data_IF_521340046162
#
_entry.id   IF_521340046162
#
_cell.length_a   1.000
_cell.length_b   1.000
_cell.length_c   1.000
_cell.angle_alpha   90.00
_cell.angle_beta   90.00
_cell.angle_gamma   90.00
#
_symmetry.space_group_name_H-M   'P 1'
#
loop_
_entity.id
_entity.type
_entity.pdbx_description
1 polymer ?
#
# COMPACT_ATOMS: atom_id res chain seq x y z
N UNK A 1 -12.12 -6.67 -8.39
CA UNK A 1 -12.51 -6.43 -7.05
C UNK A 1 -12.58 -4.73 -7.17
N UNK A 2 -14.01 -4.16 -7.10
CA UNK A 2 -14.42 -2.94 -6.96
C UNK A 2 -14.29 -2.30 -5.23
N UNK A 3 -13.58 -1.14 -6.00
CA UNK A 3 -13.04 -0.63 -4.60
C UNK A 3 -13.69 1.04 -4.38
N UNK A 4 -13.85 1.76 -3.34
CA UNK A 4 -13.45 3.07 -3.69
C UNK A 4 -12.42 3.63 -2.44
N UNK A 5 -11.61 4.49 -2.71
CA UNK A 5 -9.91 4.71 -2.71
C UNK A 5 -9.75 6.01 -1.52
N UNK A 6 -9.45 6.25 -0.11
CA UNK A 6 -9.58 7.46 0.54
C UNK A 6 -7.51 7.31 0.94
N UNK A 7 -6.63 8.18 0.06
CA UNK A 7 -5.68 8.77 0.43
C UNK A 7 -5.64 9.35 1.18
N UNK A 8 -5.03 9.25 2.51
CA UNK A 8 -4.77 9.77 3.93
C UNK A 8 -3.22 10.45 3.91
N UNK A 9 -3.03 11.61 3.92
CA UNK A 9 -1.78 12.65 3.95
C UNK A 9 -0.89 12.61 2.28
N UNK A 10 0.31 13.59 2.73
CA UNK A 10 0.76 13.32 1.28
C UNK A 10 1.15 12.54 0.88
N UNK A 11 1.73 11.34 0.91
CA UNK A 11 2.04 10.10 0.19
C UNK A 11 0.50 9.39 -0.03
N UNK A 12 -0.17 9.19 0.65
CA UNK A 12 -1.27 8.27 0.71
C UNK A 12 -2.18 9.15 -0.95
N UNK A 13 -2.16 10.55 -0.51
CA UNK A 13 -2.84 10.98 -1.73
C UNK A 13 -2.49 10.75 -2.90
N UNK A 14 -1.54 11.42 -2.76
CA UNK A 14 -0.43 10.91 -4.44
C UNK A 14 -0.82 9.58 -4.54
N UNK A 15 -0.31 8.18 -4.11
CA UNK A 15 -0.93 7.19 -3.91
C UNK A 15 -2.17 6.61 -4.95
N UNK A 16 -3.27 7.21 -4.06
CA UNK A 16 -4.71 7.39 -4.51
C UNK A 16 -4.76 7.69 -6.12
N UNK A 17 -4.40 8.75 -6.29
CA UNK A 17 -4.32 9.53 -7.55
C UNK A 17 -3.61 8.40 -8.67
N UNK A 18 -2.33 7.90 -8.09
CA UNK A 18 -1.55 7.13 -8.98
C UNK A 18 -2.43 5.92 -9.53
N UNK A 19 -3.25 4.98 -8.59
CA UNK A 19 -3.93 3.97 -8.29
C UNK A 19 -5.44 4.48 -9.52
N UNK A 20 -5.91 5.36 -9.62
CA UNK A 20 -6.87 6.19 -10.64
C UNK A 20 -6.99 6.21 -11.60
N UNK A 21 -5.44 6.75 -11.86
CA UNK A 21 -4.61 6.91 -13.06
C UNK A 21 -4.67 5.98 -13.91
N UNK A 22 -3.82 5.00 -12.87
CA UNK A 22 -3.41 3.78 -13.77
C UNK A 22 -4.84 2.80 -13.92
N UNK A 23 -5.49 2.64 -13.37
CA UNK A 23 -7.60 1.92 -13.29
C UNK A 23 -7.89 2.62 -15.14
N UNK A 24 -7.65 4.08 -15.04
CA UNK A 24 -8.43 4.44 -16.23
C UNK A 24 -7.46 4.57 -17.64
N UNK A 25 -6.44 4.24 -16.96
CA UNK A 25 -5.25 4.12 -18.76
C UNK A 25 -5.40 2.55 -18.76
N UNK A 26 -5.95 1.60 -18.11
CA UNK A 26 -5.96 0.33 -18.48
C UNK A 26 -7.36 0.05 -18.99
N UNK A 27 -8.19 0.93 -18.10
CA UNK A 27 -10.09 0.71 -18.53
C UNK A 27 -10.35 -0.61 -17.93
N UNK A 28 -9.72 -0.29 -16.59
CA UNK A 28 -10.35 -2.14 -15.26
C UNK A 28 -11.41 -1.78 -14.76
N UNK A 29 -12.33 -0.02 -14.65
CA UNK A 29 -13.08 -0.04 -13.61
C UNK A 29 -13.22 -0.40 -12.50
N UNK A 30 -12.01 -0.86 -11.97
CA UNK A 30 -12.14 -1.05 -10.93
C UNK A 30 -12.38 -0.50 -9.34
N UNK A 31 -11.53 1.17 -9.81
CA UNK A 31 -11.69 2.22 -8.98
C UNK A 31 -13.41 2.65 -8.72
N UNK A 32 -13.80 2.94 -8.38
CA UNK A 32 -15.50 3.28 -8.55
C UNK A 32 -15.59 4.96 -8.15
N UNK A 33 -14.83 5.39 -7.17
CA UNK A 33 -14.47 6.58 -6.69
C UNK A 33 -13.40 6.98 -5.94
N UNK A 34 -12.67 7.75 -5.42
CA UNK A 34 -11.38 8.27 -4.40
C UNK A 34 -11.49 9.60 -4.20
N UNK A 35 -10.48 9.55 -2.89
CA UNK A 35 -10.97 11.08 -1.97
C UNK A 35 -9.23 11.10 -1.51
N UNK A 36 -8.96 12.48 -1.58
CA UNK A 36 -7.61 12.75 -0.92
C UNK A 36 -7.78 13.38 0.06
N UNK A 37 -7.40 13.20 1.45
CA UNK A 37 -7.75 13.45 3.19
C UNK A 37 -6.05 14.07 3.42
N UNK A 38 -6.33 15.61 3.81
CA UNK A 38 -4.87 15.47 4.52
C UNK A 38 -5.16 17.30 4.83
N UNK A 39 -4.51 17.65 6.14
CA UNK A 39 -4.51 18.64 7.03
C UNK A 39 -3.59 19.83 6.35
N UNK A 40 -2.91 19.49 5.25
CA UNK A 40 -1.96 20.83 4.72
C UNK A 40 -2.76 20.53 2.94
N UNK A 41 -3.10 22.02 2.83
CA UNK A 41 -3.91 22.28 1.41
C UNK A 41 -2.92 22.47 0.04
N UNK A 42 -1.84 22.56 0.38
CA UNK A 42 -0.71 22.34 -0.62
C UNK A 42 -0.80 21.26 -1.20
N UNK A 43 -0.31 20.14 -0.48
CA UNK A 43 -0.54 18.90 -0.83
C UNK A 43 -1.57 17.92 -2.26
N UNK A 44 -2.88 18.93 -0.98
CA UNK A 44 -3.87 18.63 -2.11
C UNK A 44 -4.18 19.05 -3.16
N UNK A 45 -3.40 20.58 -3.75
CA UNK A 45 -3.72 21.24 -4.98
C UNK A 45 -2.97 21.13 -6.03
N UNK A 46 -2.16 19.35 -5.83
CA UNK A 46 -2.01 19.10 -6.95
C UNK A 46 -2.10 17.22 -7.52
N UNK A 47 -3.29 17.43 -6.71
CA UNK A 47 -4.11 16.04 -7.31
C UNK A 47 -5.07 16.42 -8.00
N UNK A 48 -5.62 15.12 -9.17
CA UNK A 48 -6.67 15.32 -10.09
C UNK A 48 -7.92 14.59 -9.33
N UNK A 49 -7.96 13.78 -8.45
CA UNK A 49 -8.79 13.59 -7.64
C UNK A 49 -9.65 14.35 -6.70
N UNK A 50 -10.69 14.40 -6.02
CA UNK A 50 -11.62 14.95 -5.33
C UNK A 50 -10.65 14.94 -3.82
N UNK A 51 -10.64 16.03 -3.06
CA UNK A 51 -10.13 16.13 -1.76
C UNK A 51 -11.06 16.75 -0.98
N UNK A 52 -10.20 16.41 0.52
CA UNK A 52 -11.01 17.15 1.53
C UNK A 52 -10.18 17.46 2.43
N UNK A 53 -10.03 18.74 3.27
CA UNK A 53 -8.87 19.37 4.09
C UNK A 53 -9.54 19.32 5.82
N UNK A 54 -8.68 18.53 6.33
CA UNK A 54 -9.07 18.40 7.72
C UNK A 54 -8.45 19.15 8.72
N UNK A 55 -8.67 19.72 9.69
CA UNK A 55 -8.27 20.53 11.10
C UNK A 55 -8.58 22.04 10.20
N UNK A 56 -9.19 22.36 9.03
CA UNK A 56 -9.29 23.58 8.51
C UNK A 56 -9.20 24.93 9.68
N UNK A 57 -10.37 24.63 10.57
CA UNK A 57 -10.61 25.30 11.56
C UNK A 57 -9.42 26.07 12.63
N UNK A 58 -8.61 24.71 13.15
CA UNK A 58 -7.33 25.16 13.60
C UNK A 58 -5.93 25.23 13.49
N UNK A 59 -5.59 24.80 11.64
CA UNK A 59 -3.98 24.93 11.16
C UNK A 59 -4.25 26.00 9.98
N UNK A 60 -5.41 26.24 9.33
CA UNK A 60 -6.06 26.86 8.73
C UNK A 60 -5.03 26.77 7.42
N UNK A 61 -4.63 25.17 7.13
CA UNK A 61 -4.02 24.31 5.99
C UNK A 61 -2.52 24.28 5.85
N UNK A 62 -2.08 25.04 7.29
CA UNK A 62 -0.50 24.30 6.78
C UNK A 62 -0.32 23.16 7.38
N UNK A 63 -1.24 22.40 7.96
CA UNK A 63 -0.48 20.59 7.93
C UNK A 63 -0.04 20.78 9.59
N UNK A 64 0.14 19.28 10.25
CA UNK A 64 0.53 19.02 11.25
C UNK A 64 2.05 18.89 11.68
N UNK A 65 3.23 19.31 10.66
CA UNK A 65 4.30 19.31 10.27
C UNK A 65 4.93 18.30 11.27
N UNK A 66 4.44 16.88 10.96
CA UNK A 66 4.97 15.83 11.90
C UNK A 66 4.39 15.08 12.54
N UNK A 67 3.61 15.91 13.45
CA UNK A 67 3.00 15.64 14.53
C UNK A 67 1.45 14.44 14.29
N UNK A 68 1.80 13.25 14.69
CA UNK A 68 0.42 12.11 14.36
C UNK A 68 -0.49 12.39 15.11
N UNK A 69 -0.34 12.79 16.80
CA UNK A 69 -1.10 12.66 17.67
C UNK A 69 -1.89 13.68 17.30
N UNK A 70 -1.34 15.32 17.09
CA UNK A 70 -2.25 16.45 16.65
C UNK A 70 -2.95 16.01 15.16
N UNK A 71 -2.78 15.14 14.23
CA UNK A 71 -3.08 14.42 13.15
C UNK A 71 -4.46 13.33 13.33
N UNK A 72 -4.40 12.66 14.32
CA UNK A 72 -5.40 12.29 14.71
C UNK A 72 -6.77 12.55 15.80
N UNK A 73 -5.98 13.54 16.49
CA UNK A 73 -7.28 14.74 17.21
C UNK A 73 -7.95 15.62 15.83
N UNK A 74 -7.31 15.93 14.84
CA UNK A 74 -7.96 16.55 14.08
C UNK A 74 -9.17 15.68 13.11
N UNK A 75 -8.58 14.76 12.95
CA UNK A 75 -9.12 13.75 11.89
C UNK A 75 -10.78 12.93 13.13
N UNK A 76 -10.30 13.07 14.60
CA UNK A 76 -11.94 12.70 15.32
C UNK A 76 -12.61 13.86 15.34
N UNK A 77 -11.78 15.30 15.15
CA UNK A 77 -12.82 16.40 15.28
C UNK A 77 -13.94 16.56 13.75
N UNK A 78 -13.27 16.28 12.66
CA UNK A 78 -13.75 16.33 11.23
C UNK A 78 -14.53 14.81 11.14
N UNK A 79 -14.53 13.81 11.62
CA UNK A 79 -14.43 12.84 11.58
C UNK A 79 -16.59 12.41 10.81
N UNK A 80 -17.74 13.14 11.31
CA UNK A 80 -18.20 12.67 10.41
C UNK A 80 -18.16 13.83 9.15
N UNK A 81 -18.04 14.61 8.72
CA UNK A 81 -17.83 14.81 7.61
C UNK A 81 -16.95 14.24 6.48
N UNK A 82 -15.69 13.43 7.35
CA UNK A 82 -14.91 12.64 6.38
C UNK A 82 -15.72 11.26 5.78
N UNK A 83 -16.37 10.77 7.32
CA UNK A 83 -17.35 9.36 7.14
C UNK A 83 -18.50 9.41 5.80
N UNK A 84 -19.33 11.13 5.97
CA UNK A 84 -20.33 11.39 4.82
C UNK A 84 -19.91 11.48 3.73
N UNK A 85 -18.78 12.15 3.65
CA UNK A 85 -17.92 12.30 2.75
C UNK A 85 -17.58 10.85 1.31
N UNK A 86 -16.76 9.76 2.23
CA UNK A 86 -16.87 8.35 2.26
C UNK A 86 -17.83 7.54 1.59
N UNK A 87 -19.07 8.09 2.70
CA UNK A 87 -20.53 7.42 2.26
C UNK A 87 -21.15 7.22 1.05
N UNK A 88 -21.01 8.85 0.84
CA UNK A 88 -21.20 9.44 -0.53
C UNK A 88 -20.58 8.78 -1.48
N UNK A 89 -19.20 8.19 -1.89
CA UNK A 89 -19.34 7.44 -2.96
C UNK A 89 -19.37 6.14 -2.56
N UNK A 90 -19.57 5.28 -2.03
CA UNK A 90 -19.99 3.71 -1.12
C UNK A 90 -21.22 3.60 -1.99
N UNK A 91 -21.06 2.66 -3.47
CA UNK A 91 -22.44 2.39 -4.43
C UNK A 91 -22.24 0.75 -3.29
N UNK A 92 -23.57 0.37 -4.13
CA UNK A 92 -23.82 -1.37 -4.04
C UNK A 92 -23.13 -2.18 -4.75
N UNK A 93 -22.25 -1.52 -6.06
CA UNK A 93 -20.89 -2.52 -6.47
C UNK A 93 -19.33 -2.11 -5.68
N UNK A 94 -19.23 -1.30 -4.63
CA UNK A 94 -18.53 -1.67 -4.13
C UNK A 94 -17.95 -2.89 -3.05
N UNK A 95 -16.89 -3.41 -3.14
CA UNK A 95 -16.68 -4.86 -2.59
C UNK A 95 -15.19 -4.59 -1.70
N UNK A 96 -14.37 -3.08 -1.41
CA UNK A 96 -14.08 -3.16 -0.38
C UNK A 96 -13.76 -1.42 -0.09
N UNK A 97 -12.89 -1.17 1.06
CA UNK A 97 -12.50 0.50 0.83
C UNK A 97 -10.68 0.22 1.02
N UNK A 98 -10.49 0.90 0.35
CA UNK A 98 -8.70 1.41 0.54
C UNK A 98 -8.40 2.09 0.82
N UNK A 99 -7.45 2.19 2.10
CA UNK A 99 -7.12 3.80 2.89
C UNK A 99 -5.85 3.57 2.18
N UNK A 100 -5.30 4.45 1.42
CA UNK A 100 -3.59 4.58 1.07
C UNK A 100 -3.34 5.53 2.06
N UNK A 101 -1.68 5.39 2.62
CA UNK A 101 -1.58 6.17 3.36
C UNK A 101 0.19 6.16 3.46
N UNK A 102 0.92 7.23 3.27
CA UNK A 102 2.26 7.05 4.26
C UNK A 102 2.57 6.87 5.79
N UNK A 103 3.24 6.19 6.28
CA UNK A 103 3.44 5.82 7.47
C UNK A 103 4.61 6.88 8.48
N UNK A 104 5.48 7.51 7.91
CA UNK A 104 6.42 8.03 8.44
C UNK A 104 5.75 9.65 8.66
N UNK A 105 4.77 10.36 7.84
CA UNK A 105 4.66 11.31 8.17
C UNK A 105 2.95 11.68 8.94
N UNK A 106 3.33 12.88 9.42
CA UNK A 106 2.36 13.29 10.55
C UNK A 106 0.35 12.88 10.19
N UNK A 107 0.19 13.80 8.81
CA UNK A 107 -1.15 13.20 8.44
C UNK A 107 -1.79 12.14 8.69
N UNK A 108 -1.00 11.62 7.35
CA UNK A 108 -0.92 10.01 7.14
C UNK A 108 -1.04 8.61 8.18
N UNK A 109 0.07 9.08 8.78
CA UNK A 109 0.34 8.15 10.27
C UNK A 109 -0.63 8.25 11.30
N UNK A 110 -1.17 9.60 11.29
CA UNK A 110 -2.15 9.91 12.86
C UNK A 110 -3.34 9.50 12.14
N UNK A 111 -4.04 10.16 10.89
CA UNK A 111 -5.60 10.23 11.16
C UNK A 111 -6.00 9.00 10.33
N UNK A 112 -5.00 8.16 9.93
CA UNK A 112 -5.22 6.62 9.01
C UNK A 112 -5.95 5.40 10.40
N UNK A 113 -5.11 5.30 11.04
CA UNK A 113 -5.71 4.55 12.11
C UNK A 113 -7.18 5.12 12.97
N UNK A 114 -7.48 6.03 12.75
CA UNK A 114 -8.65 6.94 13.64
C UNK A 114 -9.71 6.15 12.26
N UNK A 115 -9.49 6.45 11.24
CA UNK A 115 -10.25 6.36 10.18
C UNK A 115 -10.58 5.31 9.57
N UNK A 116 -9.77 3.79 9.40
CA UNK A 116 -10.05 3.10 9.67
C UNK A 116 -11.28 2.26 10.65
N UNK A 117 -9.98 2.58 11.89
CA UNK A 117 -11.57 1.61 13.11
C UNK A 117 -12.81 2.67 13.04
N UNK A 118 -12.75 3.68 12.65
CA UNK A 118 -14.61 4.08 11.73
C UNK A 118 -15.25 3.37 11.00
N UNK A 119 -14.79 3.31 9.74
CA UNK A 119 -15.37 2.31 8.80
C UNK A 119 -15.27 1.04 8.73
N UNK A 120 -14.38 0.39 9.69
CA UNK A 120 -14.25 -0.84 9.86
C UNK A 120 -15.56 -1.32 10.95
N UNK A 121 -15.91 -0.70 11.67
CA UNK A 121 -16.80 -0.47 12.69
C UNK A 121 -18.64 -0.35 11.79
N UNK A 122 -18.93 0.64 11.05
CA UNK A 122 -19.96 0.98 10.12
C UNK A 122 -20.24 0.07 8.89
N UNK A 123 -19.23 -0.24 8.30
CA UNK A 123 -19.36 -0.87 6.92
C UNK A 123 -18.93 -2.88 6.79
N UNK A 124 -19.89 -3.47 6.32
CA UNK A 124 -20.02 -4.57 6.25
C UNK A 124 -19.02 -5.55 4.98
N UNK A 125 -18.58 -4.29 4.04
CA UNK A 125 -17.19 -4.49 3.35
C UNK A 125 -16.12 -3.92 3.94
N UNK A 126 -14.93 -4.83 3.70
CA UNK A 126 -13.60 -4.80 4.06
C UNK A 126 -12.92 -3.45 3.81
N UNK A 127 -12.39 -3.16 4.89
CA UNK A 127 -11.33 -2.02 4.67
C UNK A 127 -9.94 -2.37 5.12
N UNK A 128 -9.54 -2.12 3.91
CA UNK A 128 -8.32 -2.14 3.81
C UNK A 128 -7.18 -1.10 3.54
N UNK A 129 -5.64 -1.45 4.33
CA UNK A 129 -5.02 -0.03 4.50
C UNK A 129 -3.58 -0.43 3.35
N UNK A 130 -3.42 -0.19 2.59
CA UNK A 130 -2.27 0.44 1.78
C UNK A 130 -1.28 1.52 2.41
N UNK A 131 -0.02 0.74 3.37
CA UNK A 131 0.61 1.33 4.08
C UNK A 131 1.89 1.19 3.66
N UNK A 132 2.11 2.47 3.34
CA UNK A 132 4.09 2.70 2.91
C UNK A 132 4.95 3.38 4.30
N UNK A 133 6.29 2.31 4.51
CA UNK A 133 6.92 2.30 5.33
C UNK A 133 7.86 3.43 4.67
N UNK A 134 8.46 4.00 5.86
CA UNK A 134 9.65 4.98 5.63
C UNK A 134 10.96 4.46 5.17
N UNK A 135 11.68 4.78 4.23
CA UNK A 135 13.07 4.34 3.93
C UNK A 135 14.23 4.06 5.20
N UNK A 136 14.68 3.81 5.38
CA UNK A 136 16.13 3.05 6.44
C UNK A 136 16.62 4.42 6.48
N UNK A 137 16.64 5.32 5.42
CA UNK A 137 17.46 6.94 5.38
C UNK A 137 16.52 7.83 5.96
N UNK A 138 15.02 7.88 6.37
CA UNK A 138 13.92 9.22 6.72
C UNK A 138 14.63 9.30 8.28
N UNK A 139 14.01 10.11 8.45
CA UNK A 139 14.03 10.53 10.16
C UNK A 139 13.44 9.73 10.92
N UNK A 140 14.19 10.07 12.55
CA UNK A 140 14.17 9.01 13.87
C UNK A 140 12.27 9.46 13.93
N UNK A 141 11.77 10.64 13.67
CA UNK A 141 10.27 10.64 13.94
C UNK A 141 9.72 10.45 12.77
N UNK A 142 9.63 9.85 11.64
CA UNK A 142 9.04 9.13 10.40
C UNK A 142 9.32 7.35 11.09
N UNK A 143 10.19 6.85 11.64
CA UNK A 143 10.10 5.90 12.50
C UNK A 143 9.01 5.62 13.35
N UNK A 144 9.38 6.69 14.09
CA UNK A 144 8.39 6.52 15.45
C UNK A 144 7.38 6.48 14.86
N UNK A 145 6.32 7.53 14.04
CA UNK A 145 5.59 7.39 13.61
C UNK A 145 4.89 6.56 13.12
N UNK A 146 6.00 5.80 12.16
CA UNK A 146 5.71 4.61 11.30
C UNK A 146 5.29 3.49 12.51
N UNK A 147 6.06 3.22 13.58
CA UNK A 147 6.36 2.10 14.22
C UNK A 147 4.74 2.39 15.26
N UNK A 148 4.03 3.97 15.80
CA UNK A 148 3.02 3.61 16.10
C UNK A 148 1.54 3.50 15.70
N UNK A 149 1.77 3.91 14.43
CA UNK A 149 0.79 3.74 13.36
C UNK A 149 0.91 2.54 12.83
N UNK A 150 1.09 1.54 12.77
CA UNK A 150 1.24 0.47 11.87
C UNK A 150 0.62 -0.41 12.97
N UNK A 151 1.43 -0.31 14.14
CA UNK A 151 0.94 -1.18 15.50
C UNK A 151 -0.93 -1.42 15.36
N UNK A 152 -1.35 -0.17 15.36
CA UNK A 152 -2.56 0.59 15.31
C UNK A 152 -3.52 0.39 14.28
N UNK A 153 -2.68 -0.13 12.92
CA UNK A 153 -3.69 0.11 11.82
C UNK A 153 -3.64 -1.48 11.97
N UNK A 154 -2.44 -2.78 11.77
CA UNK A 154 -2.96 -3.86 11.51
C UNK A 154 -4.13 -4.42 12.70
N UNK A 155 -3.88 -3.78 14.18
CA UNK A 155 -5.59 -4.30 14.97
C UNK A 155 -6.70 -3.80 14.57
N UNK A 156 -7.12 -2.60 13.53
CA UNK A 156 -7.86 -2.06 13.32
C UNK A 156 -8.61 -2.33 11.72
N UNK A 157 -7.94 -2.71 11.12
CA UNK A 157 -8.22 -2.91 9.71
C UNK A 157 -8.01 -4.15 9.57
N UNK A 158 -8.79 -4.84 7.94
CA UNK A 158 -9.35 -6.06 8.06
C UNK A 158 -8.27 -7.11 7.58
N UNK A 159 -7.25 -6.06 6.84
CA UNK A 159 -5.85 -6.36 6.22
C UNK A 159 -5.10 -5.07 6.46
N UNK A 160 -3.56 -5.21 6.40
CA UNK A 160 -2.46 -4.33 5.89
C UNK A 160 -1.53 -4.91 4.75
N UNK A 161 -1.67 -3.82 3.64
CA UNK A 161 -0.69 -4.32 2.64
C UNK A 161 0.33 -3.35 2.79
N UNK A 162 1.36 -3.96 3.17
CA UNK A 162 2.73 -3.32 3.74
C UNK A 162 3.87 -3.19 2.51
N UNK A 163 3.98 -2.12 2.06
CA UNK A 163 5.02 -2.04 0.90
C UNK A 163 6.42 -1.08 1.66
N UNK A 164 7.14 -1.28 1.63
CA UNK A 164 8.62 -0.62 2.24
C UNK A 164 9.09 0.12 1.21
N UNK A 165 9.49 1.06 1.40
CA UNK A 165 9.89 2.22 0.04
C UNK A 165 11.01 1.46 -0.46
N UNK A 166 12.35 1.01 0.45
CA UNK A 166 13.43 0.31 0.10
C UNK A 166 13.47 -1.08 -1.23
N UNK A 167 12.37 -1.34 -1.03
CA UNK A 167 12.12 -2.47 -2.06
C UNK A 167 12.44 -2.71 -3.13
N UNK A 168 12.23 -0.87 -3.72
CA UNK A 168 12.30 -1.29 -5.35
C UNK A 168 12.81 0.30 -5.51
N UNK A 169 13.84 0.80 -4.89
CA UNK A 169 14.23 2.22 -4.91
C UNK A 169 15.41 1.48 -5.73
N UNK A 170 16.24 2.24 -6.98
CA UNK A 170 17.25 2.19 -7.72
C UNK A 170 18.44 3.21 -7.24
N UNK A 171 19.40 2.67 -7.28
CA UNK A 171 20.51 3.59 -6.73
C UNK A 171 20.71 4.90 -8.11
N UNK A 172 20.56 6.29 -7.50
CA UNK A 172 21.23 7.36 -8.62
C UNK A 172 19.62 8.30 -8.98
N UNK A 173 18.68 7.78 -8.72
CA UNK A 173 17.39 8.80 -8.66
C UNK A 173 17.52 9.94 -8.02
N UNK A 174 17.03 11.05 -8.56
CA UNK A 174 16.54 12.02 -7.40
C UNK A 174 15.75 11.15 -6.61
N UNK A 175 15.28 12.39 -5.74
CA UNK A 175 14.12 12.04 -4.24
C UNK A 175 12.39 11.80 -5.04
N UNK A 176 12.28 12.85 -5.64
CA UNK A 176 11.03 13.04 -6.47
C UNK A 176 10.87 11.86 -7.31
N UNK A 177 11.54 11.88 -8.33
CA UNK A 177 11.39 10.79 -9.25
C UNK A 177 11.47 9.30 -8.85
N UNK A 178 12.25 8.94 -7.92
CA UNK A 178 12.36 8.02 -7.29
C UNK A 178 10.84 7.29 -6.69
N UNK A 179 10.21 8.61 -5.49
CA UNK A 179 8.62 8.37 -5.08
C UNK A 179 8.01 8.48 -6.59
N UNK A 180 7.86 8.78 -7.87
CA UNK A 180 7.01 8.45 -8.55
C UNK A 180 6.73 7.31 -8.79
N UNK A 181 8.05 6.80 -9.40
CA UNK A 181 8.65 5.47 -9.93
C UNK A 181 7.78 4.55 -8.81
N UNK A 182 7.93 4.89 -7.79
CA UNK A 182 7.87 3.96 -6.97
C UNK A 182 5.87 4.14 -6.69
N UNK A 183 5.27 5.02 -6.56
CA UNK A 183 4.30 4.76 -6.39
C UNK A 183 3.06 4.58 -8.09
N UNK A 184 3.88 4.60 -8.84
CA UNK A 184 3.46 3.87 -10.43
C UNK A 184 3.76 2.30 -10.65
N UNK A 185 5.18 1.71 -9.73
CA UNK A 185 5.21 0.34 -9.42
C UNK A 185 3.90 -0.18 -8.22
N UNK A 186 3.55 0.51 -7.59
CA UNK A 186 2.36 0.37 -5.93
C UNK A 186 0.92 0.08 -7.03
N UNK A 187 0.69 1.21 -8.36
CA UNK A 187 -0.10 1.52 -8.69
C UNK A 187 -0.63 0.05 -9.74
N UNK A 188 0.86 -0.28 -10.40
CA UNK A 188 0.75 -1.73 -11.51
C UNK A 188 0.29 -2.25 -10.55
N UNK A 189 0.64 -2.76 -9.45
CA UNK A 189 0.51 -4.17 -8.62
C UNK A 189 -0.87 -4.18 -8.25
N UNK A 190 -1.11 -3.16 -7.35
CA UNK A 190 -2.75 -3.06 -6.56
C UNK A 190 -3.51 -3.05 -8.13
N UNK A 191 -3.21 -2.36 -8.91
CA UNK A 191 -4.16 -1.93 -10.28
C UNK A 191 -4.51 -3.54 -10.69
N UNK A 192 -3.37 -4.50 -11.01
CA UNK A 192 -3.49 -5.48 -11.36
C UNK A 192 -4.29 -6.37 -10.28
N UNK A 193 -4.04 -6.41 -8.91
CA UNK A 193 -4.85 -6.98 -8.59
C UNK A 193 -6.18 -7.25 -8.19
N UNK A 194 -6.74 -5.95 -8.26
CA UNK A 194 -8.14 -5.25 -8.53
C UNK A 194 -8.39 -5.77 -9.64
N UNK A 195 -7.78 -5.49 -11.06
CA UNK A 195 -8.65 -5.62 -12.02
C UNK A 195 -8.82 -7.60 -12.22
N UNK A 196 -7.88 -7.78 -11.44
CA UNK A 196 -7.80 -9.70 -11.69
C UNK A 196 -8.88 -10.41 -11.28
N UNK A 197 -9.31 -9.62 -9.89
CA UNK A 197 -11.00 -10.03 -9.37
C UNK A 197 -12.11 -9.44 -10.44
N UNK A 198 -12.28 -8.93 -11.40
CA UNK A 198 -13.24 -8.53 -12.19
C UNK A 198 -13.63 -9.50 -13.21
N UNK A 199 -14.56 -9.62 -13.37
CA UNK A 199 -15.17 -10.70 -15.00
C UNK A 199 -14.71 -10.16 -16.31
N UNK A 200 -13.94 -11.06 -17.14
CA UNK A 200 -13.69 -10.67 -18.24
C UNK A 200 -14.52 -11.36 -19.49
N UNK A 201 -15.23 -10.64 -20.24
CA UNK A 201 -16.17 -11.12 -21.04
C UNK A 201 -15.70 -12.23 -21.97
N UNK A 202 -15.72 -13.07 -22.50
CA UNK A 202 -15.30 -14.01 -22.89
C UNK A 202 -14.52 -15.19 -22.73
N UNK A 203 -13.82 -15.00 -21.63
CA UNK A 203 -12.68 -16.06 -21.27
C UNK A 203 -13.13 -16.59 -19.81
N UNK A 204 -13.24 -18.14 -20.21
CA UNK A 204 -13.71 -18.98 -19.44
C UNK A 204 -12.78 -20.33 -18.95
N UNK A 205 -13.00 -20.35 -17.60
CA UNK A 205 -12.68 -21.50 -16.76
C UNK A 205 -11.17 -20.98 -15.45
N UNK A 206 -10.48 -20.36 -15.25
CA UNK A 206 -9.86 -20.50 -14.44
C UNK A 206 -9.60 -19.14 -13.92
N UNK A 207 -10.78 -18.10 -13.88
CA UNK A 207 -10.47 -16.60 -13.70
C UNK A 207 -10.48 -16.47 -12.27
N UNK A 208 -9.36 -15.34 -11.70
CA UNK A 208 -9.21 -15.19 -10.17
C UNK A 208 -10.77 -14.19 -9.98
N UNK A 209 -11.27 -14.81 -8.98
CA UNK A 209 -12.80 -13.33 -8.53
C UNK A 209 -12.03 -12.63 -7.37
N UNK A 210 -13.09 -11.62 -7.12
CA UNK A 210 -12.77 -10.89 -6.17
C UNK A 210 -12.95 -11.56 -4.92
N UNK A 211 -13.75 -12.41 -4.66
CA UNK A 211 -13.86 -13.83 -3.66
C UNK A 211 -12.55 -13.79 -2.95
N UNK A 212 -11.53 -14.22 -3.96
CA UNK A 212 -10.51 -14.95 -3.68
C UNK A 212 -8.98 -13.84 -3.52
N UNK A 213 -9.67 -12.81 -3.68
CA UNK A 213 -8.56 -12.06 -3.07
C UNK A 213 -9.07 -11.84 -1.63
N UNK A 214 -10.42 -11.03 -1.38
CA UNK A 214 -11.01 -10.86 -0.01
C UNK A 214 -10.39 -12.42 0.91
N UNK A 215 -10.91 -13.34 0.34
CA UNK A 215 -10.79 -14.58 0.89
C UNK A 215 -8.43 -14.27 1.39
N UNK A 216 -8.12 -14.36 0.64
CA UNK A 216 -6.57 -14.08 0.82
C UNK A 216 -6.23 -13.02 2.15
N UNK A 217 -6.37 -11.56 1.71
CA UNK A 217 -6.47 -10.62 2.95
C UNK A 217 -7.15 -10.95 3.98
N UNK A 218 -8.43 -12.02 4.24
CA UNK A 218 -9.40 -11.93 5.23
C UNK A 218 -8.56 -12.85 6.24
N UNK A 219 -7.00 -13.92 5.99
CA UNK A 219 -6.19 -13.68 7.00
C UNK A 219 -5.93 -13.03 8.25
N UNK A 220 -6.22 -11.60 7.75
CA UNK A 220 -6.14 -10.38 8.73
C UNK A 220 -4.48 -10.19 8.44
N UNK A 221 -4.55 -8.78 9.78
CA UNK A 221 -2.98 -8.39 10.25
C UNK A 221 -2.43 -7.89 8.85
N UNK A 222 -0.72 -8.33 8.73
CA UNK A 222 -0.19 -7.67 7.53
C UNK A 222 -0.31 -8.42 6.13
N UNK A 223 0.01 -8.06 5.02
CA UNK A 223 -0.26 -8.75 4.35
C UNK A 223 1.15 -8.28 3.28
N UNK A 224 1.47 -9.00 2.12
CA UNK A 224 2.62 -8.21 1.07
C UNK A 224 1.57 -8.52 -0.38
N UNK A 225 2.61 -7.98 -1.19
CA UNK A 225 2.49 -8.29 -2.94
C UNK A 225 3.37 -8.25 -3.45
N UNK A 226 3.92 -8.81 -4.26
CA UNK A 226 5.06 -9.11 -5.73
C UNK A 226 4.39 -9.18 -6.86
N UNK A 227 5.12 -8.51 -7.44
CA UNK A 227 4.87 -8.73 -8.77
C UNK A 227 6.81 -9.06 -9.72
N UNK A 228 6.43 -9.77 -10.85
CA UNK A 228 7.07 -9.61 -11.98
C UNK A 228 6.92 -10.37 -13.32
N UNK A 229 7.29 -10.06 -14.33
CA UNK A 229 7.02 -9.98 -15.47
C UNK A 229 8.60 -10.70 -16.46
N UNK A 230 8.35 -11.47 -17.55
CA UNK A 230 8.93 -12.51 -18.08
C UNK A 230 8.96 -12.32 -19.29
N UNK A 231 9.72 -12.39 -20.54
CA UNK A 231 9.49 -12.69 -22.05
C UNK A 231 8.46 -14.08 -22.23
N UNK A 232 7.25 -13.94 -22.85
CA UNK A 232 7.18 -14.68 -22.88
C UNK A 232 7.47 -15.95 -24.18
N UNK A 233 7.27 -17.51 -24.18
CA UNK A 233 7.94 -18.06 -25.27
C UNK A 233 6.94 -18.29 -25.97
N UNK A 234 6.97 -18.77 -27.51
CA UNK A 234 5.85 -19.02 -28.37
C UNK A 234 4.98 -19.86 -28.12
N UNK A 235 5.15 -21.38 -27.66
CA UNK A 235 4.08 -22.39 -26.90
C UNK A 235 3.69 -22.58 -25.09
N UNK A 236 2.36 -22.38 -25.29
CA UNK A 236 2.14 -23.30 -24.14
C UNK A 236 3.22 -24.09 -23.10
N UNK A 237 3.86 -25.26 -23.95
CA UNK A 237 4.71 -25.73 -22.93
C UNK A 237 6.16 -25.16 -22.48
N UNK A 238 6.63 -23.92 -23.18
CA UNK A 238 7.70 -23.46 -22.97
C UNK A 238 7.55 -22.64 -21.97
N UNK A 239 6.54 -22.29 -21.50
CA UNK A 239 5.87 -21.31 -20.54
C UNK A 239 5.76 -22.21 -19.36
N UNK A 240 5.66 -23.25 -19.50
CA UNK A 240 6.04 -23.72 -18.31
C UNK A 240 6.83 -23.42 -17.26
N UNK A 241 7.65 -23.35 -17.19
CA UNK A 241 9.10 -23.00 -16.76
C UNK A 241 8.99 -21.08 -16.56
N UNK A 242 8.91 -20.89 -17.48
CA UNK A 242 8.59 -19.42 -17.42
C UNK A 242 7.47 -18.75 -16.55
N UNK A 243 6.39 -19.31 -16.41
CA UNK A 243 5.34 -18.71 -15.03
C UNK A 243 6.31 -19.37 -13.62
N UNK A 244 7.01 -20.55 -13.95
CA UNK A 244 7.45 -21.01 -12.79
C UNK A 244 8.95 -19.99 -12.15
N UNK A 245 9.72 -19.28 -13.02
CA UNK A 245 10.34 -18.34 -13.40
C UNK A 245 9.80 -17.19 -12.79
N UNK A 246 8.41 -16.46 -13.50
CA UNK A 246 7.76 -15.45 -12.83
C UNK A 246 7.91 -14.98 -11.67
N UNK A 247 6.84 -16.32 -11.18
CA UNK A 247 6.23 -16.29 -9.95
C UNK A 247 7.46 -16.38 -8.88
N UNK A 248 8.38 -17.10 -9.07
CA UNK A 248 9.97 -17.00 -8.34
C UNK A 248 10.51 -15.48 -7.56
N UNK A 249 10.53 -14.91 -9.09
CA UNK A 249 10.64 -13.47 -9.72
C UNK A 249 9.97 -12.46 -8.60
N UNK A 250 8.97 -12.71 -8.38
CA UNK A 250 7.68 -12.27 -7.96
C UNK A 250 8.00 -12.15 -6.39
N UNK A 251 7.90 -13.38 -6.32
CA UNK A 251 8.36 -13.59 -4.02
C UNK A 251 9.20 -12.91 -3.98
N UNK A 252 10.58 -13.73 -4.67
CA UNK A 252 12.04 -13.37 -3.86
C UNK A 252 12.32 -12.14 -4.32
N UNK A 253 12.41 -11.39 -5.51
CA UNK A 253 12.74 -9.94 -6.16
C UNK A 253 11.56 -9.23 -5.91
N UNK A 254 10.48 -9.02 -6.32
CA UNK A 254 9.12 -8.53 -6.85
C UNK A 254 8.13 -7.86 -5.42
N UNK A 255 8.54 -8.86 -3.83
CA UNK A 255 7.81 -8.62 -3.12
C UNK A 255 7.96 -7.55 -2.70
N UNK A 256 7.14 -6.81 -1.91
CA UNK A 256 7.24 -5.27 -1.39
C UNK A 256 7.46 -5.38 0.39
N UNK A 257 7.67 -6.63 0.79
CA UNK A 257 8.66 -6.77 1.68
C UNK A 257 9.85 -7.48 1.82
N UNK A 258 10.73 -7.53 2.22
CA UNK A 258 11.68 -7.92 1.83
C UNK A 258 12.35 -9.01 2.70
N UNK A 259 13.21 -9.92 2.85
CA UNK A 259 13.41 -11.04 3.49
C UNK A 259 13.10 -12.14 3.61
N UNK A 260 12.69 -13.17 4.40
CA UNK A 260 11.62 -14.47 4.66
C UNK A 260 10.70 -14.34 4.90
N UNK A 261 9.73 -14.86 4.40
CA UNK A 261 8.53 -14.28 5.00
C UNK A 261 7.46 -15.61 5.00
N UNK A 262 6.50 -15.75 5.92
CA UNK A 262 5.67 -17.05 6.08
C UNK A 262 4.44 -16.18 6.47
N UNK A 263 3.79 -16.73 5.50
CA UNK A 263 2.13 -16.31 5.30
C UNK A 263 0.95 -17.16 5.81
N UNK A 264 -0.27 -16.79 6.27
CA UNK A 264 -1.47 -17.83 6.52
C UNK A 264 -2.23 -18.67 4.94
N UNK A 265 -2.11 -17.25 4.03
CA UNK A 265 -2.75 -17.50 2.70
C UNK A 265 -1.81 -16.84 1.61
N UNK A 266 -2.17 -17.46 0.35
CA UNK A 266 -1.44 -16.96 -0.79
C UNK A 266 -2.56 -16.69 -1.99
N UNK A 267 -2.22 -15.85 -2.73
CA UNK A 267 -2.94 -15.88 -4.37
C UNK A 267 -1.76 -15.45 -5.32
N UNK A 268 -1.95 -16.32 -5.88
CA UNK A 268 -1.26 -16.22 -7.17
C UNK A 268 -2.02 -16.00 -8.59
N UNK A 269 -1.85 -14.62 -9.27
CA UNK A 269 -2.75 -14.71 -10.18
C UNK A 269 -1.66 -14.73 -11.74
N UNK A 270 -1.58 -15.37 -12.66
CA UNK A 270 -1.05 -15.26 -13.84
C UNK A 270 -1.33 -14.58 -15.27
N UNK A 271 -0.92 -13.32 -15.32
CA UNK A 271 -1.33 -12.81 -16.78
C UNK A 271 -0.62 -13.15 -17.58
N UNK A 272 -1.43 -12.87 -18.85
CA UNK A 272 -0.52 -13.13 -20.53
C UNK A 272 -1.61 -13.36 -21.23
N UNK A 273 -1.21 -13.06 -22.42
CA UNK A 273 -2.41 -14.12 -23.24
C UNK A 273 -2.71 -15.78 -23.13
N UNK A 274 -4.26 -15.60 -23.55
CA UNK A 274 -4.74 -16.96 -22.93
C UNK A 274 -3.74 -18.16 -23.63
N UNK A 275 -3.57 -18.21 -24.49
CA UNK A 275 -2.88 -19.22 -25.49
C UNK A 275 -1.33 -19.38 -25.16
N UNK A 276 -1.29 -18.25 -24.42
CA UNK A 276 0.51 -18.62 -23.92
C UNK A 276 0.22 -19.10 -21.78
N UNK A 277 -0.69 -19.13 -21.54
CA UNK A 277 -1.02 -19.53 -20.17
C UNK A 277 -0.85 -20.87 -20.20
N UNK A 278 0.05 -21.43 -19.43
CA UNK A 278 0.09 -22.87 -18.79
C UNK A 278 -0.38 -23.22 -18.19
N UNK A 279 -1.61 -23.99 -17.99
CA UNK A 279 -2.35 -25.01 -16.66
C UNK A 279 -1.18 -25.65 -15.71
N UNK A 280 -0.43 -26.55 -16.43
CA UNK A 280 0.36 -27.26 -15.62
C UNK A 280 1.74 -26.16 -15.19
N UNK A 281 1.75 -25.21 -15.80
CA UNK A 281 2.83 -24.20 -15.08
C UNK A 281 2.35 -23.23 -14.07
N UNK A 282 1.17 -23.18 -14.10
CA UNK A 282 0.08 -22.77 -12.54
C UNK A 282 0.16 -23.63 -11.30
N UNK A 283 -0.53 -24.57 -11.48
CA UNK A 283 -0.24 -25.86 -10.85
C UNK A 283 0.85 -26.02 -10.35
N UNK A 284 2.34 -26.08 -10.61
CA UNK A 284 3.55 -26.11 -10.42
C UNK A 284 4.19 -24.80 -9.82
N UNK A 285 3.28 -23.68 -9.94
CA UNK A 285 4.24 -22.59 -9.37
C UNK A 285 2.82 -22.08 -7.76
N UNK A 286 2.15 -22.73 -7.66
CA UNK A 286 0.91 -22.83 -6.86
C UNK A 286 1.68 -23.69 -5.79
N UNK A 287 2.28 -24.93 -6.22
CA UNK A 287 2.77 -25.85 -5.33
C UNK A 287 4.04 -25.73 -4.84
N UNK A 288 4.70 -24.74 -5.20
CA UNK A 288 6.22 -24.27 -4.70
C UNK A 288 5.83 -22.76 -4.10
N UNK A 289 4.37 -22.42 -4.39
CA UNK A 289 4.31 -20.80 -2.97
C UNK A 289 4.24 -22.09 -1.79
N UNK A 290 2.93 -22.63 -1.76
CA UNK A 290 2.86 -23.61 -0.36
C UNK A 290 4.21 -23.85 -0.17
N UNK A 291 5.07 -24.74 -0.98
CA UNK A 291 6.20 -25.59 0.04
C UNK A 291 7.03 -24.14 0.44
N UNK A 292 6.65 -23.31 -0.25
CA UNK A 292 7.83 -21.71 0.16
C UNK A 292 7.32 -20.95 1.29
N UNK A 293 5.99 -20.84 1.28
CA UNK A 293 5.16 -19.86 2.23
C UNK A 293 5.18 -20.47 3.69
N UNK A 294 4.99 -22.10 3.59
CA UNK A 294 4.41 -23.07 4.63
C UNK A 294 2.91 -22.56 4.55
N UNK A 295 2.11 -22.06 3.40
CA UNK A 295 0.64 -21.93 3.84
C UNK A 295 0.04 -23.14 3.07
N UNK A 296 -1.09 -23.41 3.93
CA UNK A 296 -2.01 -24.32 3.24
C UNK A 296 -3.39 -23.87 2.08
N UNK A 297 -3.20 -22.51 2.39
CA UNK A 297 -4.26 -21.61 1.30
C UNK A 297 -3.54 -20.80 0.41
N UNK A 298 -3.32 -21.58 -0.90
CA UNK A 298 -2.86 -21.46 -1.61
C UNK A 298 -3.91 -20.96 -3.18
N UNK A 299 -4.13 -20.09 -3.43
CA UNK A 299 -5.25 -19.72 -4.61
C UNK A 299 -5.04 -19.42 -5.40
N UNK A 300 -5.25 -19.19 -6.23
CA UNK A 300 -4.54 -18.83 -8.19
C UNK A 300 -5.51 -19.14 -9.15
N UNK A 301 -5.30 -18.45 -9.94
CA UNK A 301 -5.87 -18.47 -11.08
C UNK A 301 -4.78 -17.77 -12.33
N UNK A 302 -5.55 -17.17 -13.39
CA UNK A 302 -5.26 -16.32 -14.27
C UNK A 302 -6.08 -15.21 -14.68
N UNK A 303 -5.50 -14.48 -14.79
CA UNK A 303 -5.70 -12.95 -15.57
C UNK A 303 -5.66 -12.46 -17.03
N UNK A 304 -6.19 -12.79 -17.91
CA UNK A 304 -5.69 -13.01 -19.19
C UNK A 304 -5.88 -11.56 -19.84
N UNK A 305 -4.73 -11.28 -20.55
CA UNK A 305 -4.39 -9.90 -21.42
C UNK A 305 -3.49 -9.94 -22.11
N UNK A 306 -3.73 -9.28 -23.47
CA UNK A 306 -2.98 -8.78 -24.19
C UNK A 306 -1.81 -8.33 -23.72
N UNK A 307 -0.48 -9.89 -23.79
CA UNK A 307 1.11 -9.36 -23.62
C UNK A 307 2.12 -9.83 -24.05
N UNK A 308 3.15 -9.96 -24.93
CA UNK A 308 4.17 -10.23 -25.29
C UNK A 308 5.30 -11.03 -23.77
N UNK A 309 4.20 -10.90 -22.79
CA UNK A 309 5.19 -11.37 -21.43
C UNK A 309 3.79 -12.79 -20.53
N UNK A 310 5.04 -12.79 -19.66
CA UNK A 310 4.15 -13.74 -18.48
C UNK A 310 4.53 -12.84 -17.53
N UNK A 311 3.10 -12.45 -16.47
CA UNK A 311 3.31 -11.59 -15.11
C UNK A 311 2.85 -13.01 -14.21
N UNK A 312 3.50 -12.72 -12.99
CA UNK A 312 3.07 -13.20 -12.06
C UNK A 312 2.97 -12.34 -10.73
N UNK A 313 1.75 -12.26 -10.30
CA UNK A 313 1.56 -11.59 -9.53
C UNK A 313 1.38 -12.72 -7.76
N UNK A 314 1.89 -11.74 -7.11
CA UNK A 314 1.59 -13.40 -5.72
C UNK A 314 1.27 -11.48 -4.68
N UNK A 315 0.07 -12.57 -3.54
CA UNK A 315 -0.34 -11.78 -2.57
C UNK A 315 -0.20 -12.69 -1.64
N UNK A 316 0.25 -12.19 -0.51
CA UNK A 316 0.85 -12.90 1.13
C UNK A 316 0.01 -12.41 1.87
N UNK A 317 -1.11 -13.34 2.32
CA UNK A 317 -2.23 -12.87 3.64
C UNK A 317 -1.98 -12.86 4.99
N UNK A 318 -1.97 -12.45 5.69
CA UNK A 318 -1.39 -12.70 7.59
C UNK A 318 -0.32 -13.25 7.49
N UNK A 319 0.85 -11.90 7.02
CA UNK A 319 2.40 -12.21 6.79
C UNK A 319 2.75 -12.41 8.70
N UNK A 320 3.37 -13.63 8.89
CA UNK A 320 3.67 -13.74 10.57
C UNK A 320 5.08 -13.87 10.84
N UNK A 321 6.17 -13.99 9.92
CA UNK A 321 7.65 -13.69 10.04
C UNK A 321 7.89 -12.99 8.63
N UNK A 322 8.75 -12.20 8.88
CA UNK A 322 9.44 -10.75 8.41
C UNK A 322 10.71 -10.24 8.89
N UNK A 323 11.75 -10.47 8.92
CA UNK A 323 12.79 -9.45 9.25
C UNK A 323 12.97 -8.31 9.03
N UNK A 324 12.63 -7.73 8.12
CA UNK A 324 12.12 -6.44 7.75
C UNK A 324 11.36 -5.84 8.31
N UNK A 325 10.54 -5.97 8.63
CA UNK A 325 9.09 -5.66 10.25
C UNK A 325 9.75 -5.71 11.36
N UNK A 326 10.29 -6.58 11.62
CA UNK A 326 11.23 -6.98 13.03
C UNK A 326 12.29 -5.30 13.19
N UNK A 327 13.21 -5.44 12.60
CA UNK A 327 14.20 -4.34 12.36
C UNK A 327 13.36 -3.11 12.50
N UNK A 328 12.78 -3.02 11.56
CA UNK A 328 11.59 -1.86 11.36
C UNK A 328 11.18 -1.08 12.93
N UNK A 329 10.44 -2.28 14.03
CA UNK A 329 10.47 -2.00 15.48
C UNK A 329 11.06 -2.08 16.51
N UNK A 330 12.17 -2.68 15.74
CA UNK A 330 13.69 -2.33 16.70
C UNK A 330 13.85 -0.81 16.41
N UNK A 331 14.39 -0.48 15.28
CA UNK A 331 14.50 0.84 14.74
C UNK A 331 13.63 2.14 15.31
N UNK A 332 12.28 1.82 15.60
CA UNK A 332 11.02 2.53 16.00
C UNK A 332 10.84 2.70 17.46
N UNK A 333 11.73 0.99 18.05
CA UNK A 333 12.15 1.57 19.54
C UNK A 333 13.05 2.63 20.39
N UNK A 334 14.41 1.72 19.26
CA UNK A 334 15.69 3.15 19.36
C UNK A 334 15.45 4.39 19.27
N UNK A 335 14.68 4.74 18.42
CA UNK A 335 14.08 6.29 17.91
C UNK A 335 13.52 6.84 18.88
N UNK A 336 12.84 6.38 19.82
CA UNK A 336 11.68 6.63 20.63
C UNK A 336 13.03 6.67 22.09
N UNK A 337 13.43 6.24 22.55
CA UNK A 337 14.95 6.10 23.32
C UNK A 337 15.38 6.93 23.28
N UNK A 338 15.97 7.44 22.05
CA UNK A 338 17.13 8.39 22.16
C UNK A 338 16.76 9.72 22.41
N UNK A 339 17.58 10.49 23.16
CA UNK A 339 17.47 11.85 24.14
C UNK A 339 16.89 12.95 22.69
N UNK A 340 15.83 13.18 23.31
CA UNK A 340 15.47 14.76 22.38
C UNK A 340 16.42 15.13 22.23
N UNK A 341 17.73 15.72 21.39
CA UNK A 341 18.87 16.47 21.25
C UNK A 341 17.55 17.91 20.73
N UNK A 342 17.32 18.46 22.36
CA UNK A 342 17.27 19.87 22.02
C UNK A 342 18.07 20.59 21.18
N UNK A 343 17.67 20.66 20.05
CA UNK A 343 17.99 22.00 19.31
C UNK A 343 18.56 23.46 20.44
N UNK A 344 19.01 23.37 21.39
CA UNK A 344 18.95 24.56 21.90
C UNK A 344 20.28 25.44 21.64
N UNK A 345 20.99 25.14 20.73
CA UNK A 345 22.55 25.53 20.45
C UNK A 345 22.79 27.00 20.10
N UNK A 346 21.52 26.87 18.96
CA UNK A 346 21.18 28.62 18.15
C UNK A 346 20.55 29.41 19.08
N UNK A 347 20.44 29.23 20.26
CA UNK A 347 20.21 30.33 21.13
C UNK A 347 21.18 31.15 22.00
N UNK A 348 22.10 30.40 22.04
CA UNK A 348 23.53 30.56 22.19
C UNK A 348 24.40 31.41 20.89
N UNK A 349 23.66 31.15 19.76
CA UNK A 349 24.74 31.67 18.68
C UNK A 349 24.08 33.47 18.97
N UNK A 350 23.47 33.21 19.14
CA UNK A 350 22.37 34.89 19.50
C UNK A 350 23.26 36.12 20.78
N UNK A 351 23.79 35.39 21.64
CA UNK A 351 24.17 36.16 22.93
C UNK A 351 25.60 36.77 22.05
N UNK A 352 25.72 37.91 21.63
CA UNK A 352 26.39 38.43 21.19
C UNK A 352 26.91 39.37 22.55
N UNK A 353 27.96 39.12 22.98
CA UNK A 353 28.84 39.87 24.40
C UNK A 353 29.02 41.10 24.03
N UNK A 354 28.85 41.65 22.48
CA UNK A 354 29.01 43.13 21.94
C UNK A 354 28.45 44.00 22.43
N UNK A 355 27.23 43.89 22.72
CA UNK A 355 26.02 45.03 23.01
C UNK A 355 26.03 45.45 24.73
N UNK A 356 26.86 45.02 25.10
CA UNK A 356 26.66 45.60 26.80
C UNK A 356 27.94 46.86 26.81
N UNK A 357 28.50 47.50 26.10
CA UNK A 357 28.90 48.45 25.57
C UNK A 357 28.62 49.64 25.16
N UNK A 358 27.33 50.06 25.25
CA UNK A 358 26.90 51.26 24.98
C UNK A 358 25.69 52.07 26.06
#
# INVERSE_FOLDING_TARGET
>A
MKCVLAGIGQAGGKLADALVQFDHQHGYDSVQDAIAINSAKTDLQSLAIDTVLIGQSHLKGHGVGGDNERAAELMEADLAEVQETIGNRITSQAESIILTTGLGGGTGSGATPVLARRLTAIYDIPVYVLAVLPSTEESNLAHVNAGRSLKTITNTADATLLIDNDAWRSTGESLSDGYETINQQIAKRIGLLLAAGEPIDGVAESVVDSSEVINTLQAGGMAAIGYNEVPAGESTEDNINTITAATRSAFFSGLSLTGDVAAKSALLVITGEPDRISRKGVEKSRRWLEDETGSMQVRGGDFPRESDQIGALVVLGGVQQSDRIEGFFERAKEATAAPIETENDDAKMFQNDELDGL
#
